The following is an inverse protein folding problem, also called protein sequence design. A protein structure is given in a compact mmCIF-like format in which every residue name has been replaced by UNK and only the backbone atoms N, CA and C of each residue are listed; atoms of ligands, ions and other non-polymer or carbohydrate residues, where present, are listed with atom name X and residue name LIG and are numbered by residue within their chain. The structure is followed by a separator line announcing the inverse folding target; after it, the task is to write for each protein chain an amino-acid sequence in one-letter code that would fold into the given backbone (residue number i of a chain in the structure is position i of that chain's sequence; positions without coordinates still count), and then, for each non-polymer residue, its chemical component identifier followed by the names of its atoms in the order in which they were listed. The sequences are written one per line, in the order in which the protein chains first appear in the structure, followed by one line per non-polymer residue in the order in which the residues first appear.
data_IF_624736274439
#
_entry.id   IF_624736274439
#
_cell.length_a   1.000
_cell.length_b   1.000
_cell.length_c   1.000
_cell.angle_alpha   90.00
_cell.angle_beta   90.00
_cell.angle_gamma   90.00
#
_symmetry.space_group_name_H-M   'P 1'
#
loop_
_entity.id
_entity.type
_entity.pdbx_description
1 polymer ?
#
# COMPACT_ATOMS: atom_id res chain seq x y z
N UNK A 1 34.35 -44.88 37.93
CA UNK A 1 33.67 -43.41 37.26
C UNK A 1 33.35 -44.03 35.60
N UNK A 2 32.30 -43.29 35.62
CA UNK A 2 31.91 -43.91 34.20
C UNK A 2 32.12 -42.57 33.58
N UNK A 3 33.63 -42.45 32.66
CA UNK A 3 33.71 -41.59 31.79
C UNK A 3 32.97 -41.23 30.74
N UNK A 4 32.53 -42.37 30.10
CA UNK A 4 31.87 -42.68 28.66
C UNK A 4 30.48 -41.53 29.20
N UNK A 5 29.76 -41.36 30.06
CA UNK A 5 28.63 -40.96 30.94
C UNK A 5 28.98 -39.71 30.37
N UNK A 6 30.48 -38.91 31.52
CA UNK A 6 30.76 -37.88 31.19
C UNK A 6 31.08 -37.62 30.04
N UNK A 7 31.75 -37.95 29.67
CA UNK A 7 31.69 -37.77 27.73
C UNK A 7 30.83 -37.59 27.08
N UNK A 8 29.56 -38.88 27.34
CA UNK A 8 28.34 -38.44 26.26
C UNK A 8 27.12 -36.71 27.04
N UNK A 9 27.92 -36.57 28.06
CA UNK A 9 27.20 -35.66 28.76
C UNK A 9 27.42 -34.16 28.05
N UNK A 10 28.80 -34.14 28.01
CA UNK A 10 30.00 -33.25 27.32
C UNK A 10 29.20 -32.65 26.15
N UNK A 11 29.46 -34.12 25.14
CA UNK A 11 28.91 -33.81 23.67
C UNK A 11 27.39 -33.03 23.57
N UNK A 12 26.71 -33.76 24.40
CA UNK A 12 25.11 -33.03 24.79
C UNK A 12 25.20 -31.32 25.29
N UNK A 13 25.69 -31.24 26.04
CA UNK A 13 25.80 -29.99 25.94
C UNK A 13 26.27 -29.20 24.94
N UNK A 14 27.66 -29.68 24.65
CA UNK A 14 28.01 -28.84 23.21
C UNK A 14 27.48 -28.62 22.02
N UNK A 15 26.56 -29.68 21.51
CA UNK A 15 26.11 -30.07 20.70
C UNK A 15 24.54 -28.74 21.10
N UNK A 16 23.98 -28.99 22.29
CA UNK A 16 23.08 -27.97 22.85
C UNK A 16 23.66 -26.58 22.38
N UNK A 17 24.74 -25.93 22.73
CA UNK A 17 24.74 -24.61 22.74
C UNK A 17 25.21 -24.34 21.43
N UNK A 18 25.83 -25.41 20.47
CA UNK A 18 25.66 -25.24 19.10
C UNK A 18 24.37 -24.45 18.36
N UNK A 19 23.65 -25.49 18.39
CA UNK A 19 22.12 -25.68 18.21
C UNK A 19 21.62 -24.36 18.22
N UNK A 20 21.69 -23.57 19.86
CA UNK A 20 21.10 -22.16 20.30
C UNK A 20 21.95 -21.60 19.48
N UNK A 21 22.88 -21.42 19.32
CA UNK A 21 23.92 -20.37 18.73
C UNK A 21 23.34 -20.45 17.22
N UNK A 22 23.61 -20.99 16.45
CA UNK A 22 22.84 -21.44 14.82
C UNK A 22 21.07 -20.48 14.85
N UNK A 23 20.49 -21.16 15.92
CA UNK A 23 18.72 -20.29 15.95
C UNK A 23 19.25 -18.77 15.98
N UNK A 24 19.93 -18.66 16.89
CA UNK A 24 20.07 -16.97 17.05
C UNK A 24 20.67 -16.29 16.05
N UNK A 25 21.95 -16.66 15.83
CA UNK A 25 22.28 -16.51 14.01
C UNK A 25 21.14 -16.53 12.57
N UNK A 26 20.96 -17.48 12.85
CA UNK A 26 19.64 -17.65 11.38
C UNK A 26 18.41 -16.50 11.77
N UNK A 27 18.01 -16.40 12.93
CA UNK A 27 16.89 -15.70 13.96
C UNK A 27 17.70 -14.08 13.46
N UNK A 28 18.53 -13.50 13.81
CA UNK A 28 18.93 -12.28 13.31
C UNK A 28 19.41 -12.25 12.25
N UNK A 29 19.80 -13.01 10.93
CA UNK A 29 19.39 -12.99 9.87
C UNK A 29 18.83 -12.42 9.01
N UNK A 30 17.05 -13.50 9.44
CA UNK A 30 15.89 -13.50 9.54
C UNK A 30 15.22 -11.85 9.21
N UNK A 31 15.88 -11.70 10.59
CA UNK A 31 14.96 -10.04 11.32
C UNK A 31 15.80 -8.79 10.40
N UNK A 32 17.11 -9.16 10.15
CA UNK A 32 17.39 -7.94 9.71
C UNK A 32 16.71 -7.91 8.30
N UNK A 33 16.77 -8.88 7.21
CA UNK A 33 15.84 -8.85 5.77
C UNK A 33 14.40 -8.43 6.07
N UNK A 34 13.91 -9.36 7.52
CA UNK A 34 12.26 -8.49 7.18
C UNK A 34 12.03 -6.64 8.22
N UNK A 35 13.32 -6.95 8.66
CA UNK A 35 13.03 -5.42 8.92
C UNK A 35 13.27 -4.64 7.47
N UNK A 36 14.26 -4.50 7.00
CA UNK A 36 14.09 -3.78 5.19
C UNK A 36 13.48 -3.88 4.77
N UNK A 37 12.17 -5.27 4.73
CA UNK A 37 11.16 -5.31 3.62
C UNK A 37 10.54 -4.76 4.34
N UNK A 38 10.16 -4.67 5.62
CA UNK A 38 8.57 -4.09 6.64
C UNK A 38 8.84 -2.83 6.45
N UNK A 39 10.75 -2.12 6.42
CA UNK A 39 10.67 -0.29 6.24
C UNK A 39 10.86 -0.34 5.10
N UNK A 40 10.81 -0.66 3.63
CA UNK A 40 10.71 -0.24 2.36
C UNK A 40 8.61 -0.32 2.03
N UNK A 41 7.88 -1.37 2.81
CA UNK A 41 7.05 -1.56 2.87
C UNK A 41 5.58 -0.01 2.70
N UNK A 42 6.51 0.48 4.15
CA UNK A 42 6.39 1.79 4.61
C UNK A 42 6.29 3.21 4.02
N UNK A 43 7.83 3.30 3.46
CA UNK A 43 8.60 4.22 3.12
C UNK A 43 8.97 4.21 1.79
N UNK A 44 9.01 3.71 0.53
CA UNK A 44 8.48 3.36 -0.19
C UNK A 44 8.89 4.93 -0.65
N UNK A 45 9.48 5.28 -1.69
CA UNK A 45 9.40 6.92 -2.20
C UNK A 45 8.82 6.47 -3.54
N UNK A 46 8.55 7.38 -3.92
CA UNK A 46 8.37 7.26 -5.38
C UNK A 46 9.48 7.65 -6.24
N UNK A 47 8.71 6.83 -7.70
CA UNK A 47 9.92 6.65 -8.58
C UNK A 47 10.66 7.89 -9.19
N UNK A 48 9.79 9.00 -9.30
CA UNK A 48 10.62 10.12 -9.86
C UNK A 48 10.34 11.60 -8.95
N UNK A 49 11.04 12.32 -8.68
CA UNK A 49 10.87 13.72 -8.11
C UNK A 49 10.02 14.43 -9.30
N UNK A 50 9.07 15.46 -8.69
CA UNK A 50 8.06 16.22 -9.35
C UNK A 50 8.42 17.34 -10.08
N UNK A 51 8.33 16.98 -11.24
CA UNK A 51 6.69 17.27 -11.76
C UNK A 51 6.17 15.28 -12.47
N UNK A 52 7.75 14.81 -12.44
CA UNK A 52 7.30 13.35 -12.84
C UNK A 52 6.05 13.10 -14.00
N UNK A 53 6.00 12.29 -14.76
CA UNK A 53 5.29 12.18 -16.26
C UNK A 53 3.96 11.51 -15.25
N UNK A 54 2.67 11.73 -16.69
CA UNK A 54 1.94 11.01 -16.24
C UNK A 54 1.41 9.72 -17.17
N UNK A 55 0.96 8.88 -16.10
CA UNK A 55 1.09 7.19 -16.89
C UNK A 55 -0.43 7.02 -17.10
N UNK A 56 -1.30 6.83 -18.26
CA UNK A 56 -2.46 6.33 -17.94
C UNK A 56 -2.41 4.72 -17.59
N UNK A 57 -3.68 4.22 -16.55
CA UNK A 57 -3.35 3.05 -15.96
C UNK A 57 -4.60 2.83 -16.25
N UNK A 58 -5.26 1.16 -17.38
CA UNK A 58 -6.45 0.63 -17.13
C UNK A 58 -6.16 -0.65 -16.37
N UNK A 59 -7.34 -0.61 -15.25
CA UNK A 59 -7.85 -1.19 -14.49
C UNK A 59 -8.83 -1.91 -14.83
N UNK A 60 -8.93 -3.23 -15.30
CA UNK A 60 -10.31 -4.19 -15.44
C UNK A 60 -10.51 -4.77 -14.50
N UNK A 61 -11.74 -5.06 -14.47
CA UNK A 61 -13.06 -6.16 -13.65
C UNK A 61 -11.98 -7.57 -13.85
N UNK A 62 -11.49 -8.13 -14.07
CA UNK A 62 -10.64 -9.26 -14.35
C UNK A 62 -9.09 -9.54 -13.55
N UNK A 63 -9.02 -8.29 -13.32
CA UNK A 63 -7.49 -8.15 -12.95
C UNK A 63 -7.15 -7.96 -10.98
N UNK A 64 -6.67 -9.28 -11.02
CA UNK A 64 -6.43 -9.17 -9.47
C UNK A 64 -5.32 -7.90 -8.69
N UNK A 65 -5.70 -8.38 -7.65
CA UNK A 65 -4.55 -7.18 -6.72
C UNK A 65 -3.21 -7.51 -7.43
N UNK A 66 -2.78 -8.67 -7.58
CA UNK A 66 -1.22 -9.09 -7.92
C UNK A 66 -0.94 -8.46 -9.71
N UNK A 67 -2.10 -8.63 -10.20
CA UNK A 67 -1.80 -8.08 -11.73
C UNK A 67 -1.82 -6.58 -11.90
N UNK A 68 -2.43 -5.94 -10.83
CA UNK A 68 -2.34 -4.42 -10.64
C UNK A 68 -1.50 -3.94 -10.88
N UNK A 69 -0.29 -5.02 -9.74
CA UNK A 69 1.07 -4.22 -8.93
C UNK A 69 1.69 -5.14 -10.28
N UNK A 70 2.04 -5.66 -10.70
CA UNK A 70 2.80 -6.34 -12.04
C UNK A 70 2.75 -4.98 -13.14
N UNK A 71 1.22 -4.84 -13.39
CA UNK A 71 1.40 -3.43 -14.65
C UNK A 71 1.50 -2.39 -14.15
N UNK A 72 1.57 -1.97 -12.85
CA UNK A 72 2.43 -0.67 -12.42
C UNK A 72 3.48 -0.37 -12.76
N UNK A 73 4.28 -1.63 -11.90
CA UNK A 73 5.66 -2.43 -12.58
C UNK A 73 6.18 -2.40 -13.88
N UNK A 74 5.30 -2.67 -14.39
CA UNK A 74 5.20 -2.82 -16.24
C UNK A 74 5.42 -1.14 -16.89
N UNK A 75 4.78 -0.25 -16.33
CA UNK A 75 4.59 0.71 -16.62
C UNK A 75 5.45 2.18 -15.81
N UNK A 76 6.35 1.29 -15.19
CA UNK A 76 7.19 2.38 -13.87
C UNK A 76 6.68 3.11 -13.49
N UNK A 77 5.15 3.03 -12.84
CA UNK A 77 4.99 3.67 -11.33
C UNK A 77 5.44 2.93 -10.26
N UNK A 78 5.72 1.85 -10.10
CA UNK A 78 6.35 1.35 -9.00
C UNK A 78 7.53 0.22 -9.35
N UNK A 79 8.39 0.22 -7.94
CA UNK A 79 9.51 -0.44 -8.05
C UNK A 79 9.43 -2.18 -7.95
N UNK A 80 8.37 -2.79 -7.29
CA UNK A 80 8.17 -4.10 -7.20
C UNK A 80 6.58 -4.27 -7.13
N UNK A 81 6.54 -5.14 -7.53
CA UNK A 81 4.81 -5.54 -7.94
C UNK A 81 4.17 -6.17 -6.60
N UNK A 82 5.24 -7.24 -5.42
CA UNK A 82 4.89 -8.00 -4.83
C UNK A 82 4.97 -6.64 -3.36
N UNK A 83 5.69 -5.75 -3.64
CA UNK A 83 5.31 -4.49 -2.30
C UNK A 83 4.25 -3.76 -2.77
N UNK A 84 4.27 -3.04 -3.94
CA UNK A 84 2.85 -2.85 -4.12
C UNK A 84 1.45 -3.76 -3.41
N UNK A 85 1.51 -4.71 -3.67
CA UNK A 85 0.63 -5.90 -3.77
C UNK A 85 0.38 -5.96 -2.06
N UNK A 86 1.45 -5.93 -1.22
CA UNK A 86 1.69 -5.74 0.42
C UNK A 86 1.28 -4.97 0.61
N UNK A 87 1.54 -3.94 0.40
CA UNK A 87 1.06 -2.34 0.41
C UNK A 87 -0.12 -2.27 0.35
N UNK A 88 -0.90 -2.30 -0.36
CA UNK A 88 -2.23 -2.45 -0.82
C UNK A 88 -3.20 -3.29 -0.41
N UNK A 89 -2.84 -4.25 0.25
CA UNK A 89 -3.55 -5.84 0.94
C UNK A 89 -3.81 -5.35 2.82
N UNK A 90 -2.19 -4.44 3.26
CA UNK A 90 -2.20 -4.13 4.40
C UNK A 90 -2.90 -2.36 4.26
N UNK A 91 -3.39 -1.57 3.53
CA UNK A 91 -3.79 -0.48 3.43
C UNK A 91 -5.49 -1.00 3.81
N UNK A 92 -6.19 0.41 4.00
CA UNK A 92 -7.32 0.30 4.46
C UNK A 92 -8.13 0.43 3.22
N UNK A 93 -7.89 0.50 1.98
CA UNK A 93 -8.26 0.56 0.57
C UNK A 93 -8.30 -0.96 0.31
N UNK A 94 -7.92 -1.89 0.70
CA UNK A 94 -7.93 -2.83 0.39
C UNK A 94 -8.95 -3.93 -0.05
N UNK A 95 -9.21 -4.05 -1.83
CA UNK A 95 -10.76 -4.26 -2.66
C UNK A 95 -11.63 -2.75 -2.46
N UNK A 96 -11.15 -1.88 -2.76
CA UNK A 96 -11.47 -0.81 -3.09
C UNK A 96 -11.20 -0.04 -4.43
N UNK A 97 -10.61 -0.43 -4.89
CA UNK A 97 -9.91 0.16 -6.48
C UNK A 97 -10.82 -0.78 -7.35
N UNK A 98 -11.35 0.62 -8.19
CA UNK A 98 -12.13 -0.09 -9.24
C UNK A 98 -11.93 -0.66 -10.26
N UNK A 99 -12.55 -0.47 -11.52
CA UNK A 99 -12.15 -1.35 -12.83
C UNK A 99 -12.31 0.00 -13.72
N UNK A 100 -11.32 0.54 -13.36
CA UNK A 100 -11.69 2.63 -14.37
C UNK A 100 -10.29 2.34 -15.12
N UNK A 101 -10.31 3.63 -15.94
CA UNK A 101 -9.06 4.60 -16.36
C UNK A 101 -8.29 5.15 -15.41
N UNK A 102 -7.29 5.41 -14.73
CA UNK A 102 -6.79 6.32 -13.96
C UNK A 102 -5.76 6.53 -14.73
N UNK A 103 -5.40 8.49 -14.43
CA UNK A 103 -4.21 8.92 -14.84
C UNK A 103 -3.19 9.20 -13.66
N UNK A 104 -2.25 8.02 -13.26
CA UNK A 104 -1.02 8.16 -12.55
C UNK A 104 0.22 9.08 -12.76
N UNK A 105 0.52 9.35 -11.57
CA UNK A 105 2.27 10.40 -11.64
C UNK A 105 3.41 9.46 -11.20
N UNK A 106 4.31 9.32 -12.06
CA UNK A 106 5.96 8.64 -11.35
C UNK A 106 5.90 9.28 -10.29
N UNK A 107 6.06 10.64 -10.17
CA UNK A 107 6.23 11.68 -8.44
C UNK A 107 5.09 10.80 -7.63
N UNK A 108 4.03 10.14 -7.94
CA UNK A 108 3.39 9.56 -6.86
C UNK A 108 4.01 8.81 -5.98
N UNK A 109 3.83 8.48 -4.46
CA UNK A 109 4.07 7.25 -3.74
C UNK A 109 3.32 6.14 -4.20
N UNK A 110 3.62 4.83 -4.40
CA UNK A 110 2.43 3.50 -4.49
C UNK A 110 1.68 4.10 -2.93
N UNK A 111 1.33 4.62 -1.95
CA UNK A 111 0.44 4.97 -1.32
C UNK A 111 -0.25 6.06 -1.71
N UNK A 112 0.21 6.56 -2.24
CA UNK A 112 -0.75 7.38 -2.92
C UNK A 112 -1.42 7.00 -4.22
N UNK A 113 -0.43 6.15 -4.76
CA UNK A 113 -1.55 6.01 -5.65
C UNK A 113 -2.91 5.05 -5.39
N UNK A 114 -2.55 3.82 -4.16
CA UNK A 114 -3.52 2.99 -3.58
C UNK A 114 -4.94 3.91 -3.05
N UNK A 115 -4.72 5.22 -2.35
CA UNK A 115 -5.37 6.52 -2.30
C UNK A 115 -6.10 6.39 -3.22
N UNK A 116 -5.30 7.30 -4.62
CA UNK A 116 -6.21 7.80 -5.50
C UNK A 116 -6.62 6.85 -6.13
N UNK A 117 -6.33 5.79 -6.64
CA UNK A 117 -7.10 4.72 -7.51
C UNK A 117 -8.51 3.89 -6.35
N UNK A 118 -8.22 4.42 -5.09
CA UNK A 118 -9.45 3.81 -4.23
C UNK A 118 -10.33 5.08 -3.83
N UNK A 119 -10.21 6.04 -4.34
CA UNK A 119 -10.90 7.03 -3.89
C UNK A 119 -11.46 8.43 -5.25
N UNK A 120 -10.54 8.36 -5.47
CA UNK A 120 -11.00 9.25 -7.29
C UNK A 120 -11.89 8.30 -8.30
N UNK A 121 -12.86 7.78 -8.21
CA UNK A 121 -13.84 7.78 -8.96
C UNK A 121 -14.46 8.76 -9.82
N UNK A 122 -13.86 8.71 -11.20
CA UNK A 122 -14.08 9.81 -12.07
C UNK A 122 -15.65 9.94 -12.28
N UNK A 123 -15.89 11.06 -12.03
CA UNK A 123 -17.88 11.19 -11.63
C UNK A 123 -17.86 11.42 -13.36
N UNK A 124 -18.20 10.26 -13.86
CA UNK A 124 -19.29 10.23 -14.82
C UNK A 124 -20.54 9.58 -14.77
N UNK A 125 -20.89 9.35 -13.18
CA UNK A 125 -22.60 8.98 -13.38
C UNK A 125 -23.28 9.59 -12.05
N UNK A 126 -22.70 10.35 -11.61
CA UNK A 126 -23.93 11.30 -10.67
C UNK A 126 -23.80 12.86 -10.99
N UNK A 127 -24.40 12.91 -12.48
CA UNK A 127 -25.14 14.09 -12.65
C UNK A 127 -26.58 13.51 -12.19
N UNK A 128 -27.26 13.63 -11.11
CA UNK A 128 -28.72 13.83 -10.59
C UNK A 128 -28.61 14.67 -9.56
N UNK A 129 -29.43 15.43 -9.43
CA UNK A 129 -29.86 16.47 -8.24
C UNK A 129 -29.67 16.09 -6.87
N UNK A 130 -29.35 17.53 -6.77
CA UNK A 130 -29.66 18.80 -5.43
C UNK A 130 -29.26 19.82 -5.78
N UNK A 131 -30.34 20.22 -6.55
CA UNK A 131 -30.37 22.05 -6.70
C UNK A 131 -31.60 22.63 -6.13
N UNK A 132 -32.05 22.16 -4.94
CA UNK A 132 -33.24 22.54 -4.65
C UNK A 132 -33.26 23.08 -3.23
N UNK A 133 -33.11 23.87 -2.65
CA UNK A 133 -33.22 24.60 -1.28
C UNK A 133 -31.89 25.51 -0.90
N UNK A 134 -32.17 26.39 -1.15
CA UNK A 134 -31.95 28.13 -0.81
C UNK A 134 -31.68 29.00 -1.10
N UNK A 135 -33.07 29.62 -1.85
CA UNK A 135 -33.57 30.68 -1.80
C UNK A 135 -34.86 31.14 -1.27
N UNK A 136 -35.04 31.22 0.12
CA UNK A 136 -36.46 32.39 0.09
C UNK A 136 -35.75 32.57 1.98
N UNK A 137 -35.65 34.24 1.67
CA UNK A 137 -35.95 34.98 2.45
C UNK A 137 -35.47 36.45 2.51
N UNK A 138 -36.39 37.21 2.09
CA UNK A 138 -36.11 38.86 2.67
C UNK A 138 -36.14 39.57 1.42
N UNK A 139 -37.52 40.04 1.15
CA UNK A 139 -38.19 41.13 0.81
C UNK A 139 -38.88 41.37 1.23
N UNK A 140 -38.79 42.25 2.72
CA UNK A 140 -39.89 43.16 3.42
C UNK A 140 -39.77 44.74 2.41
N UNK A 141 -40.66 44.22 1.94
CA UNK A 141 -41.99 45.68 2.41
C UNK A 141 -41.41 47.13 2.39
N UNK A 142 -41.62 47.85 1.54
CA UNK A 142 -41.77 49.44 1.65
C UNK A 142 -42.86 49.83 0.99
N UNK A 143 -44.20 49.98 1.56
CA UNK A 143 -45.17 51.27 1.20
C UNK A 143 -44.18 52.67 1.52
N UNK A 144 -45.04 53.87 0.78
CA UNK A 144 -45.63 55.13 1.12
C UNK A 144 -45.65 54.97 -0.15
N UNK A 145 -46.66 55.55 -0.90
CA UNK A 145 -47.94 56.63 0.15
C UNK A 145 -47.78 57.99 -0.60
N UNK A 146 -49.13 58.46 -1.22
CA UNK A 146 -49.30 59.57 -1.94
C UNK A 146 -49.19 59.99 -3.26
#
# INVERSE_FOLDING_TARGET
MDFNKFLFGFIKIAFSIMMILLVIYVGVGLCRTGYDFGYRVFTEPAMEMAPGEDVLVQVRDDMSSKEIGQMLEDKGLVRDSRLFFLQYRLSAYYGKIKSEVYTLNTSMTPKEMIVYMATNVPEESTQTTDNSAAEEEGSTEVELGE
#
